data_IF_303792563730
#
_entry.id   IF_303792563730
#
_cell.length_a   1.000
_cell.length_b   1.000
_cell.length_c   1.000
_cell.angle_alpha   90.00
_cell.angle_beta   90.00
_cell.angle_gamma   90.00
#
_symmetry.space_group_name_H-M   'P 1'
#
loop_
_entity.id
_entity.type
_entity.pdbx_description
1 polymer ?
#
# COMPACT_ATOMS: atom_id res chain seq x y z
N UNK A 1 -0.67 -7.24 -15.49
CA UNK A 1 -1.04 -6.62 -14.03
C UNK A 1 -1.47 -8.07 -13.07
N UNK A 2 -0.88 -7.77 -12.07
CA UNK A 2 -1.10 -8.80 -10.91
C UNK A 2 -1.99 -8.09 -9.68
N UNK A 3 -3.10 -8.01 -9.53
CA UNK A 3 -3.81 -7.34 -8.30
C UNK A 3 -3.91 -8.68 -7.33
N UNK A 4 -4.10 -8.06 -5.89
CA UNK A 4 -3.97 -8.92 -4.78
C UNK A 4 -4.75 -8.26 -4.16
N UNK A 5 -6.38 -8.40 -3.83
CA UNK A 5 -7.18 -7.83 -3.40
C UNK A 5 -7.10 -8.48 -1.85
N UNK A 6 -7.31 -7.58 -0.49
CA UNK A 6 -7.60 -8.70 0.39
C UNK A 6 -8.30 -7.71 1.38
N UNK A 7 -8.65 -8.80 2.57
CA UNK A 7 -9.35 -8.34 3.67
C UNK A 7 -9.54 -9.18 4.53
N UNK A 8 -10.06 -8.80 5.84
CA UNK A 8 -9.93 -10.26 7.04
C UNK A 8 -11.48 -10.53 7.01
N UNK A 9 -12.36 -9.90 6.79
CA UNK A 9 -13.99 -10.46 6.32
C UNK A 9 -13.96 -11.50 5.97
N UNK A 10 -14.53 -12.96 6.13
CA UNK A 10 -14.89 -13.95 4.72
C UNK A 10 -16.24 -13.37 4.18
N UNK A 11 -17.35 -12.82 4.74
CA UNK A 11 -18.03 -12.09 3.94
C UNK A 11 -18.03 -10.95 2.91
N UNK A 12 -17.00 -10.23 3.39
CA UNK A 12 -16.29 -9.26 2.47
C UNK A 12 -15.41 -9.43 1.40
N UNK A 13 -14.68 -10.79 1.72
CA UNK A 13 -13.92 -11.24 0.50
C UNK A 13 -14.78 -12.00 -0.85
N UNK A 14 -15.85 -12.48 0.18
CA UNK A 14 -17.08 -13.46 -0.86
C UNK A 14 -17.42 -12.42 -1.77
N UNK A 15 -18.33 -11.26 -1.16
CA UNK A 15 -18.69 -10.38 -1.99
C UNK A 15 -17.54 -9.46 -3.05
N UNK A 16 -16.07 -9.20 -2.56
CA UNK A 16 -14.95 -8.91 -3.65
C UNK A 16 -15.37 -9.86 -5.18
N UNK A 17 -14.96 -11.52 -4.59
CA UNK A 17 -15.25 -12.95 -5.47
C UNK A 17 -16.51 -12.70 -6.40
N UNK A 18 -17.17 -11.83 -5.77
CA UNK A 18 -18.75 -11.93 -6.87
C UNK A 18 -18.81 -10.30 -7.58
N UNK A 19 -17.93 -9.73 -7.08
CA UNK A 19 -17.63 -8.44 -7.80
C UNK A 19 -16.98 -8.82 -8.69
N UNK A 20 -15.51 -9.11 -8.85
CA UNK A 20 -14.70 -10.12 -9.91
C UNK A 20 -15.19 -10.36 -10.71
N UNK A 21 -16.22 -11.41 -10.59
CA UNK A 21 -16.97 -12.45 -11.33
C UNK A 21 -17.42 -11.25 -12.62
N UNK A 22 -18.90 -10.52 -11.72
CA UNK A 22 -19.33 -9.35 -12.23
C UNK A 22 -18.85 -8.76 -13.22
N UNK A 23 -17.45 -8.17 -13.22
CA UNK A 23 -16.82 -7.15 -13.57
C UNK A 23 -15.46 -7.41 -14.88
N UNK A 24 -14.78 -9.50 -14.89
CA UNK A 24 -14.39 -9.96 -15.53
C UNK A 24 -15.12 -10.04 -16.72
N UNK A 25 -15.57 -9.28 -17.69
CA UNK A 25 -16.19 -9.33 -18.79
C UNK A 25 -14.98 -10.21 -19.77
N UNK A 26 -16.07 -11.06 -20.09
CA UNK A 26 -15.04 -12.40 -21.38
C UNK A 26 -15.33 -11.42 -22.25
N UNK A 27 -14.28 -11.00 -23.23
CA UNK A 27 -13.85 -10.18 -23.90
C UNK A 27 -13.60 -11.57 -25.07
N UNK A 28 -14.28 -11.40 -25.75
CA UNK A 28 -14.32 -12.72 -27.12
C UNK A 28 -13.45 -12.17 -27.68
N UNK A 29 -13.04 -11.10 -28.18
CA UNK A 29 -12.15 -11.11 -28.93
C UNK A 29 -10.30 -10.27 -28.24
N UNK A 30 -10.11 -10.65 -27.27
CA UNK A 30 -9.12 -10.38 -27.19
C UNK A 30 -7.57 -11.47 -27.12
N UNK A 31 -7.02 -11.95 -27.77
CA UNK A 31 -6.07 -12.67 -28.14
C UNK A 31 -5.07 -11.53 -28.02
N UNK A 32 -4.42 -12.20 -26.50
CA UNK A 32 -2.84 -11.98 -26.56
C UNK A 32 -2.42 -10.85 -25.35
N UNK A 33 -3.36 -9.90 -24.84
CA UNK A 33 -3.13 -9.14 -23.92
C UNK A 33 -2.82 -9.96 -22.72
N UNK A 34 -1.90 -10.45 -21.86
CA UNK A 34 -2.10 -10.91 -20.30
C UNK A 34 -3.07 -11.12 -19.32
N UNK A 35 -3.99 -11.59 -19.57
CA UNK A 35 -5.46 -11.26 -18.75
C UNK A 35 -4.56 -10.37 -17.42
N UNK A 36 -5.17 -9.48 -16.68
CA UNK A 36 -5.52 -8.90 -15.49
C UNK A 36 -5.25 -10.02 -14.53
N UNK A 37 -4.72 -10.68 -13.99
CA UNK A 37 -4.91 -11.74 -12.78
C UNK A 37 -5.12 -10.99 -11.71
N UNK A 38 -6.48 -11.10 -11.20
CA UNK A 38 -6.98 -10.14 -10.06
C UNK A 38 -6.93 -11.88 -8.93
N UNK A 39 -6.62 -11.45 -7.89
CA UNK A 39 -6.41 -12.98 -6.95
C UNK A 39 -7.44 -11.86 -5.75
N UNK A 40 -8.00 -12.94 -4.84
CA UNK A 40 -8.91 -12.84 -3.31
C UNK A 40 -8.06 -13.28 -2.51
N UNK A 41 -7.83 -12.96 -1.30
CA UNK A 41 -6.68 -13.65 -0.37
C UNK A 41 -7.28 -13.16 1.21
N UNK A 42 -7.33 -13.56 2.32
CA UNK A 42 -7.29 -13.21 3.42
C UNK A 42 -6.26 -12.72 3.97
N UNK A 43 -6.41 -11.58 4.91
CA UNK A 43 -5.17 -10.59 5.42
C UNK A 43 -5.54 -10.33 6.45
N UNK A 44 -5.39 -10.61 7.82
CA UNK A 44 -6.29 -9.61 9.03
C UNK A 44 -4.57 -9.04 9.26
N UNK A 45 -4.64 -8.24 9.48
CA UNK A 45 -3.48 -7.07 9.84
C UNK A 45 -2.79 -7.44 11.21
N UNK A 46 -3.90 -7.06 11.90
CA UNK A 46 -3.46 -8.04 13.44
C UNK A 46 -2.64 -9.17 13.66
N UNK A 47 -2.91 -10.50 13.31
CA UNK A 47 -2.69 -11.72 13.42
C UNK A 47 -1.41 -11.21 12.42
N UNK A 48 -0.99 -11.01 11.06
CA UNK A 48 -0.07 -11.30 10.83
C UNK A 48 1.27 -10.11 11.51
N UNK A 49 0.56 -8.73 12.36
CA UNK A 49 1.66 -7.86 12.75
C UNK A 49 2.13 -8.84 13.83
N UNK A 50 1.36 -9.45 14.72
CA UNK A 50 1.97 -10.47 15.79
C UNK A 50 2.51 -11.45 15.28
N UNK A 51 2.40 -11.73 14.54
CA UNK A 51 3.49 -13.66 13.66
C UNK A 51 4.66 -12.66 12.82
N UNK A 52 6.08 -13.17 13.60
CA UNK A 52 7.24 -12.79 13.12
C UNK A 52 7.67 -13.21 12.33
N UNK A 53 6.68 -14.29 12.19
CA UNK A 53 6.80 -15.70 10.75
C UNK A 53 6.24 -15.36 9.71
N UNK A 54 5.07 -14.31 9.97
CA UNK A 54 4.26 -14.05 8.57
C UNK A 54 4.84 -13.94 6.93
N UNK A 55 5.69 -12.94 7.16
CA UNK A 55 6.26 -13.24 6.01
C UNK A 55 7.19 -14.32 5.42
N UNK A 56 7.27 -15.43 5.64
CA UNK A 56 7.76 -16.60 5.39
C UNK A 56 6.77 -17.90 5.14
N UNK A 57 5.38 -17.61 6.10
CA UNK A 57 4.35 -18.46 6.30
C UNK A 57 3.15 -18.20 5.89
N UNK A 58 3.17 -16.96 5.76
CA UNK A 58 1.44 -16.33 5.11
C UNK A 58 1.31 -15.99 4.16
N UNK A 59 -0.01 -17.28 3.52
CA UNK A 59 -0.11 -17.28 1.98
C UNK A 59 -0.05 -15.96 0.70
N UNK A 60 -0.61 -15.18 1.33
CA UNK A 60 0.01 -13.75 1.02
C UNK A 60 1.45 -13.18 0.25
N UNK A 61 2.27 -13.48 1.57
CA UNK A 61 3.59 -12.57 1.46
C UNK A 61 4.27 -13.94 0.41
N UNK A 62 3.70 -14.97 0.41
CA UNK A 62 4.51 -15.78 -0.44
C UNK A 62 4.30 -15.96 -1.77
N UNK A 63 2.39 -15.87 -2.21
CA UNK A 63 2.56 -15.31 -3.43
C UNK A 63 2.88 -13.70 -3.70
N UNK A 64 2.97 -13.21 -2.97
CA UNK A 64 3.45 -11.72 -3.50
C UNK A 64 5.34 -11.70 -3.61
N UNK A 65 5.81 -12.32 -2.75
CA UNK A 65 7.05 -12.96 -3.39
C UNK A 65 7.41 -14.02 -4.40
N UNK A 66 6.91 -14.50 -4.96
CA UNK A 66 6.66 -15.06 -6.28
C UNK A 66 6.52 -14.08 -7.59
N UNK A 67 5.75 -12.99 -7.09
CA UNK A 67 5.36 -12.11 -7.95
C UNK A 67 6.80 -10.61 -7.97
N UNK A 68 7.88 -11.46 -7.12
CA UNK A 68 9.06 -10.22 -7.49
C UNK A 68 8.62 -9.07 -6.32
N UNK A 69 8.00 -9.44 -5.39
CA UNK A 69 7.56 -8.16 -4.37
C UNK A 69 6.30 -7.18 -4.67
N UNK A 70 5.41 -6.78 -3.62
CA UNK A 70 4.45 -5.07 -3.49
C UNK A 70 5.54 -4.36 -4.56
N UNK A 71 5.00 -3.99 -5.74
CA UNK A 71 5.14 -2.88 -6.45
C UNK A 71 4.66 -1.44 -5.88
N UNK A 72 3.17 -1.22 -5.87
CA UNK A 72 2.21 -0.69 -5.50
C UNK A 72 1.15 -1.08 -4.03
N UNK A 73 1.08 -0.42 -3.12
CA UNK A 73 -0.13 -0.68 -2.31
C UNK A 73 -0.66 0.51 -2.07
N UNK A 74 -1.99 -0.20 -2.66
CA UNK A 74 -3.50 0.31 -2.21
C UNK A 74 -3.91 0.68 -0.84
N UNK A 75 -4.43 1.80 -0.14
CA UNK A 75 -4.77 2.10 0.71
C UNK A 75 -6.10 2.57 0.42
N UNK A 76 -7.28 2.34 1.01
CA UNK A 76 -8.68 3.06 0.64
C UNK A 76 -9.83 3.25 2.23
N UNK A 77 -9.42 4.40 2.88
CA UNK A 77 -10.43 5.02 3.64
C UNK A 77 -10.92 3.62 4.66
N UNK A 78 -9.12 3.21 5.13
CA UNK A 78 -8.96 2.27 6.57
C UNK A 78 -8.43 3.60 7.36
N UNK A 79 -8.67 4.95 7.42
CA UNK A 79 -8.71 5.84 8.48
C UNK A 79 -9.80 6.28 9.08
N UNK A 80 -10.62 5.19 9.64
CA UNK A 80 -12.29 5.72 10.17
C UNK A 80 -11.98 4.69 11.83
N UNK A 81 -12.77 5.52 12.65
CA UNK A 81 -13.32 4.91 13.96
C UNK A 81 -12.45 3.69 14.57
N UNK A 82 -13.39 2.66 13.58
CA UNK A 82 -13.98 1.50 13.68
C UNK A 82 -12.31 0.56 13.33
N UNK A 83 -11.52 0.75 12.68
CA UNK A 83 -9.79 0.84 12.53
C UNK A 83 -8.95 1.23 13.23
N UNK A 84 -9.67 2.01 14.59
CA UNK A 84 -7.99 2.31 15.22
C UNK A 84 -7.42 1.58 15.80
N UNK A 85 -8.08 0.39 16.20
CA UNK A 85 -7.02 -0.40 17.06
C UNK A 85 -6.40 -1.18 16.10
N UNK A 86 -6.90 -1.07 15.23
CA UNK A 86 -5.65 -1.98 14.14
C UNK A 86 -4.51 -1.11 13.76
N UNK A 87 -4.63 0.18 13.22
CA UNK A 87 -3.47 1.19 12.97
C UNK A 87 -2.16 0.84 12.96
N UNK A 88 -1.46 0.52 14.03
CA UNK A 88 -0.46 -0.14 14.61
C UNK A 88 -0.13 -0.84 13.62
N UNK A 89 -0.95 -2.23 13.82
CA UNK A 89 -0.80 -3.32 12.87
C UNK A 89 -0.36 -3.28 11.26
N UNK A 90 -1.25 -2.14 11.03
CA UNK A 90 -0.88 -1.72 9.64
C UNK A 90 0.30 -1.32 9.34
N UNK A 91 0.59 -0.46 10.14
CA UNK A 91 1.94 0.12 10.04
C UNK A 91 3.17 -1.33 10.25
N UNK A 92 3.04 -2.20 10.48
CA UNK A 92 3.80 -2.93 10.93
C UNK A 92 3.74 -3.74 9.42
N UNK A 93 2.86 -4.09 9.41
CA UNK A 93 2.71 -5.05 7.66
C UNK A 93 2.94 -4.14 6.64
N UNK A 94 2.51 -2.68 6.39
CA UNK A 94 3.83 -1.92 5.50
C UNK A 94 5.16 -2.15 5.28
N UNK A 95 5.60 -2.32 6.85
CA UNK A 95 7.10 -2.43 7.30
C UNK A 95 7.45 -3.77 6.53
N UNK A 96 6.61 -4.91 6.82
CA UNK A 96 6.38 -6.49 6.29
C UNK A 96 6.79 -6.61 5.22
N UNK A 97 6.12 -5.32 4.24
CA UNK A 97 5.90 -5.84 2.51
C UNK A 97 7.38 -4.51 2.36
N UNK A 98 7.63 -3.95 2.79
CA UNK A 98 8.86 -3.07 2.24
C UNK A 98 9.77 -3.56 2.44
N UNK A 99 10.18 -4.34 3.67
CA UNK A 99 11.62 -5.30 3.95
C UNK A 99 11.32 -6.41 3.17
N UNK A 100 10.12 -6.86 2.50
CA UNK A 100 10.41 -7.82 1.26
C UNK A 100 10.86 -7.57 0.10
N UNK A 101 10.40 -6.43 -0.62
CA UNK A 101 11.24 -5.49 -1.46
C UNK A 101 12.07 -5.09 -1.55
N UNK A 102 12.48 -4.90 -0.76
CA UNK A 102 14.15 -4.22 -0.64
C UNK A 102 14.95 -5.59 -0.15
N UNK A 103 14.76 -7.05 0.24
CA UNK A 103 15.40 -7.89 0.02
C UNK A 103 16.00 -8.88 -1.33
N UNK A 104 14.49 -9.22 -2.00
CA UNK A 104 14.18 -8.90 -3.46
C UNK A 104 14.53 -7.85 -4.34
N UNK A 105 15.15 -6.69 -4.10
CA UNK A 105 15.68 -5.57 -4.74
C UNK A 105 17.43 -5.74 -5.10
N UNK A 106 17.37 -5.94 -3.48
CA UNK A 106 19.57 -6.48 -3.14
C UNK A 106 19.84 -7.61 -4.00
N UNK A 107 18.74 -8.57 -3.76
CA UNK A 107 19.41 -9.77 -4.64
C UNK A 107 19.30 -10.14 -5.64
N UNK A 108 18.39 -9.38 -6.45
CA UNK A 108 18.11 -9.30 -7.82
C UNK A 108 19.71 -7.85 -8.93
N UNK A 109 20.02 -7.16 -7.41
CA UNK A 109 20.84 -6.14 -8.07
C UNK A 109 22.67 -7.05 -7.72
N UNK A 110 22.59 -8.11 -6.64
CA UNK A 110 23.61 -8.90 -6.48
C UNK A 110 23.76 -9.81 -7.34
N UNK A 111 22.98 -10.27 -8.05
CA UNK A 111 23.42 -11.70 -8.89
C UNK A 111 23.15 -10.71 -10.52
N UNK A 112 22.91 -9.81 -11.23
CA UNK A 112 22.43 -9.04 -12.60
C UNK A 112 23.34 -7.81 -12.98
N UNK A 113 23.79 -7.19 -11.81
CA UNK A 113 23.91 -5.91 -11.57
C UNK A 113 22.76 -5.24 -11.36
N UNK A 114 23.02 -3.42 -10.80
CA UNK A 114 22.45 -2.73 -10.62
C UNK A 114 21.29 -2.46 -11.90
N UNK A 115 19.80 -3.25 -11.32
CA UNK A 115 18.84 -2.96 -12.33
C UNK A 115 18.65 -1.55 -12.07
N UNK A 116 18.75 -0.53 -12.53
CA UNK A 116 18.32 1.00 -11.89
C UNK A 116 16.59 0.93 -12.67
N UNK A 117 15.56 0.78 -12.07
CA UNK A 117 14.46 1.10 -12.13
C UNK A 117 14.45 2.38 -11.57
N UNK A 118 14.33 3.61 -12.62
CA UNK A 118 13.38 4.68 -12.26
C UNK A 118 12.54 4.91 -12.25
N UNK A 119 11.92 4.89 -11.09
CA UNK A 119 10.50 5.36 -10.99
C UNK A 119 10.45 6.89 -10.49
N UNK A 120 9.35 7.60 -11.55
CA UNK A 120 9.17 8.99 -10.82
C UNK A 120 8.61 8.87 -9.86
N UNK A 121 8.69 9.87 -8.97
CA UNK A 121 7.74 9.84 -7.67
C UNK A 121 7.30 11.02 -8.35
N UNK A 122 5.64 11.29 -7.47
CA UNK A 122 5.37 12.59 -7.39
C UNK A 122 5.40 13.58 -7.29
N UNK A 123 6.45 13.85 -6.69
CA UNK A 123 7.16 15.20 -6.22
C UNK A 123 8.53 15.48 -7.37
N UNK A 124 8.29 14.74 -8.59
CA UNK A 124 9.30 14.78 -9.50
C UNK A 124 10.46 14.25 -9.45
N UNK A 125 10.74 13.71 -8.55
CA UNK A 125 12.39 13.34 -7.54
C UNK A 125 12.14 11.53 -8.44
N UNK A 126 13.45 10.99 -8.90
CA UNK A 126 14.29 9.86 -9.14
C UNK A 126 14.74 9.48 -8.17
N UNK A 127 14.11 8.02 -7.44
CA UNK A 127 14.73 7.57 -6.44
C UNK A 127 14.77 5.94 -6.76
N UNK A 128 15.77 5.36 -7.15
CA UNK A 128 16.01 3.72 -7.02
C UNK A 128 15.35 3.43 -5.13
N UNK A 129 14.58 3.46 -5.25
CA UNK A 129 14.16 2.73 -4.06
C UNK A 129 13.64 1.28 -3.81
N UNK A 130 13.88 0.39 -3.44
CA UNK A 130 13.65 -1.21 -3.42
C UNK A 130 12.07 -1.00 -2.19
N UNK A 131 11.38 0.10 -2.08
CA UNK A 131 10.20 0.14 -1.60
C UNK A 131 9.12 0.06 -2.56
N UNK A 132 7.84 -0.25 -1.83
CA UNK A 132 6.65 -0.17 -2.72
C UNK A 132 6.19 1.40 -2.58
N UNK A 133 5.54 1.90 -3.99
CA UNK A 133 4.59 2.81 -3.94
C UNK A 133 3.41 2.47 -2.57
N UNK A 134 3.13 3.89 -1.88
CA UNK A 134 1.46 2.92 -1.11
C UNK A 134 1.02 4.96 -1.30
N UNK A 135 -0.49 4.21 -1.76
CA UNK A 135 -1.39 5.26 -2.00
C UNK A 135 -2.02 4.78 -0.72
N UNK A 136 -2.71 6.15 -0.34
CA UNK A 136 -3.89 5.84 0.70
C UNK A 136 -4.58 7.07 0.61
N UNK A 137 -6.01 6.60 -0.11
CA UNK A 137 -7.15 7.50 -0.03
C UNK A 137 -7.79 7.42 1.07
N UNK A 138 -7.91 8.68 1.84
CA UNK A 138 -8.47 9.27 2.94
C UNK A 138 -9.55 10.73 2.68
N UNK A 139 -10.93 10.03 3.53
CA UNK A 139 -12.35 10.63 3.61
C UNK A 139 -12.17 10.90 4.52
N UNK A 140 -12.01 12.47 5.11
CA UNK A 140 -11.83 13.13 6.53
C UNK A 140 -13.59 12.48 7.09
N UNK A 141 -13.10 12.53 8.15
CA UNK A 141 -14.46 11.53 8.95
C UNK A 141 -14.96 13.24 10.10
N UNK A 142 -16.20 13.20 10.02
CA UNK A 142 -16.69 14.32 10.91
C UNK A 142 -17.72 13.78 12.10
N UNK A 143 -17.91 12.20 11.82
CA UNK A 143 -19.20 11.77 12.73
C UNK A 143 -18.65 10.77 13.98
N UNK A 144 -17.33 10.00 13.04
CA UNK A 144 -17.22 9.04 14.11
C UNK A 144 -15.62 9.11 14.54
N UNK A 145 -15.23 9.95 13.60
CA UNK A 145 -13.26 10.44 14.13
C UNK A 145 -13.64 12.08 14.80
N UNK A 146 -12.80 12.79 15.88
CA UNK A 146 -12.44 13.79 15.91
C UNK A 146 -11.25 14.28 15.55
N UNK A 147 -10.72 15.22 15.21
CA UNK A 147 -9.64 15.72 14.55
C UNK A 147 -8.28 14.96 15.31
N UNK A 148 -8.69 15.11 16.96
CA UNK A 148 -7.50 14.24 17.90
C UNK A 148 -7.19 12.90 17.27
N UNK A 149 -8.00 12.42 16.78
CA UNK A 149 -8.11 10.72 16.41
C UNK A 149 -7.55 10.85 14.86
N UNK A 150 -7.40 11.38 14.11
CA UNK A 150 -6.96 11.66 12.70
C UNK A 150 -5.73 12.26 13.15
N UNK A 151 -5.14 12.98 13.50
CA UNK A 151 -4.07 13.41 14.09
C UNK A 151 -3.14 12.32 14.29
N UNK A 152 -3.69 11.74 15.04
CA UNK A 152 -3.11 10.40 16.05
C UNK A 152 -2.07 9.10 14.63
N UNK A 153 -3.28 9.05 14.06
CA UNK A 153 -2.91 8.49 12.88
C UNK A 153 -1.43 8.92 12.03
N UNK A 154 -1.79 10.10 11.77
CA UNK A 154 -0.31 11.16 11.16
C UNK A 154 0.91 10.69 12.30
N UNK A 155 0.86 10.80 13.42
CA UNK A 155 1.84 11.11 14.38
C UNK A 155 2.30 9.39 14.33
N UNK A 156 1.55 8.20 14.62
CA UNK A 156 2.37 6.97 14.52
C UNK A 156 2.63 7.21 13.22
N UNK A 157 2.24 7.54 12.02
CA UNK A 157 3.18 7.26 11.17
C UNK A 157 4.50 8.11 10.74
N UNK A 158 4.55 9.15 12.07
CA UNK A 158 6.09 9.49 11.70
C UNK A 158 6.81 8.37 13.04
N UNK A 159 6.39 8.12 13.83
CA UNK A 159 6.76 7.46 15.04
C UNK A 159 7.26 6.05 13.90
N UNK A 160 6.47 5.34 13.30
CA UNK A 160 7.00 4.27 12.33
C UNK A 160 7.59 5.04 10.98
N UNK A 161 8.87 5.70 11.02
CA UNK A 161 9.64 6.23 9.91
C UNK A 161 9.16 6.58 8.83
N UNK A 162 7.50 6.70 8.90
CA UNK A 162 6.88 6.95 7.55
C UNK A 162 6.53 8.74 7.64
N UNK A 163 5.98 9.30 6.39
CA UNK A 163 5.46 10.76 6.24
C UNK A 163 4.09 10.47 5.10
N UNK A 164 3.13 11.19 5.58
CA UNK A 164 2.14 11.52 4.60
C UNK A 164 2.35 12.75 3.62
N UNK A 165 2.65 12.24 2.46
CA UNK A 165 2.54 13.60 1.34
C UNK A 165 1.69 13.50 0.30
N UNK A 166 0.97 14.79 0.47
CA UNK A 166 -0.64 15.09 -0.23
C UNK A 166 -0.35 15.03 -1.59
N UNK A 167 -0.96 14.39 -2.34
CA UNK A 167 -0.72 14.50 -3.96
C UNK A 167 -1.59 15.46 -3.83
N UNK A 168 -1.19 16.35 -5.06
CA UNK A 168 -1.85 17.75 -6.00
C UNK A 168 -2.90 17.12 -6.27
N UNK A 169 -4.08 17.52 -5.97
CA UNK A 169 -5.18 17.46 -6.38
C UNK A 169 -5.44 17.62 -8.02
N UNK A 170 -4.64 18.01 -8.89
CA UNK A 170 -4.38 19.06 -10.01
C UNK A 170 -4.25 17.62 -11.03
N UNK A 171 -3.54 16.79 -9.94
CA UNK A 171 -3.20 15.24 -10.65
C UNK A 171 -4.12 14.39 -10.47
N UNK A 172 -5.46 14.48 -9.44
CA UNK A 172 -6.11 13.27 -9.35
C UNK A 172 -7.62 14.09 -10.59
N UNK A 173 -7.99 13.06 -11.62
CA UNK A 173 -8.71 12.63 -12.22
C UNK A 173 -10.01 13.42 -11.75
N UNK A 174 -10.38 14.38 -11.73
CA UNK A 174 -11.64 14.58 -10.98
C UNK A 174 -12.01 15.19 -9.69
N UNK A 175 -10.47 15.36 -9.12
CA UNK A 175 -10.33 16.03 -7.65
C UNK A 175 -11.14 17.01 -6.90
N UNK A 176 -11.60 17.72 -7.88
CA UNK A 176 -12.25 18.88 -7.19
C UNK A 176 -13.74 18.59 -7.23
N UNK A 177 -13.90 17.39 -7.30
CA UNK A 177 -15.87 16.70 -7.20
C UNK A 177 -15.48 15.85 -5.43
N UNK A 178 -14.28 15.69 -4.74
CA UNK A 178 -14.28 15.08 -3.99
C UNK A 178 -13.69 16.11 -3.05
N UNK A 179 -14.57 16.91 -2.46
CA UNK A 179 -14.05 18.12 -1.54
C UNK A 179 -13.26 17.91 -0.41
N UNK A 180 -14.07 16.21 0.64
CA UNK A 180 -13.77 15.61 1.54
C UNK A 180 -12.51 14.44 1.39
N UNK A 181 -11.80 13.99 0.15
CA UNK A 181 -11.25 13.05 -0.46
C UNK A 181 -10.27 13.42 -0.67
N UNK A 182 -8.56 12.69 -0.09
CA UNK A 182 -7.51 13.42 -0.18
C UNK A 182 -6.36 12.12 -0.58
N UNK A 183 -5.57 12.11 -1.42
CA UNK A 183 -5.10 10.86 -1.29
C UNK A 183 -3.84 11.43 -0.63
N UNK A 184 -2.77 10.43 -0.18
CA UNK A 184 -1.99 10.49 0.46
C UNK A 184 -1.01 9.85 -0.64
N UNK A 185 0.35 9.88 -0.21
CA UNK A 185 1.54 9.01 -0.82
C UNK A 185 2.25 8.76 0.69
N UNK A 186 1.94 7.41 0.97
CA UNK A 186 3.08 7.21 2.07
C UNK A 186 4.16 6.97 1.97
N UNK A 187 5.78 7.53 2.34
CA UNK A 187 7.13 7.22 2.21
C UNK A 187 7.77 6.86 3.27
N UNK A 188 8.75 6.27 3.37
CA UNK A 188 9.63 5.60 4.48
C UNK A 188 10.63 6.63 4.45
N UNK A 189 10.59 7.58 5.88
CA UNK A 189 11.88 8.68 5.64
C UNK A 189 13.33 8.13 6.01
N UNK A 190 14.27 8.39 5.11
CA UNK A 190 15.31 7.80 5.23
C UNK A 190 16.15 8.64 6.06
N UNK A 191 16.92 7.76 6.81
CA UNK A 191 17.89 8.31 7.63
C UNK A 191 18.68 9.82 7.34
N UNK A 192 18.57 10.12 5.98
CA UNK A 192 19.21 11.07 6.06
C UNK A 192 19.14 12.47 5.60
N UNK A 193 17.34 12.06 6.30
CA UNK A 193 16.40 13.46 6.02
C UNK A 193 16.42 14.02 7.22
N UNK A 194 17.02 13.28 8.75
CA UNK A 194 16.71 13.91 9.78
C UNK A 194 17.85 15.16 10.14
N UNK A 195 18.62 15.07 9.05
CA UNK A 195 20.25 15.61 9.38
C UNK A 195 19.71 17.47 8.65
N UNK A 196 18.60 17.76 7.78
CA UNK A 196 18.76 18.89 7.49
C UNK A 196 17.36 20.03 8.28
N UNK A 197 16.62 19.11 9.02
CA UNK A 197 15.82 20.13 9.90
C UNK A 197 16.43 21.00 11.13
N UNK A 198 18.02 20.89 11.31
CA UNK A 198 18.65 21.42 12.68
C UNK A 198 19.78 22.14 12.12
N UNK A 199 19.73 23.18 11.10
CA UNK A 199 20.93 23.91 10.45
C UNK A 199 19.81 25.13 10.40
#
# INVERSE_FOLDING_TARGET
MNVIATDSDDQVLMLLKENLQRNQKVDDHASELKQQQIEVHSLDWKAVANDDQAEANHPVFSHIYSLGGADLILLSDLVYGATQPAWGALLVLLNKFRDQRQRLYSDTNAENGPIVTDRIRCDGTNTPTGNPLVLLGYTQRRRDMSPQDEANFFAMLQAAKMEAVLVPLADIPNGEKYMLTTLFELRWTSNHDLNEAHT
#
